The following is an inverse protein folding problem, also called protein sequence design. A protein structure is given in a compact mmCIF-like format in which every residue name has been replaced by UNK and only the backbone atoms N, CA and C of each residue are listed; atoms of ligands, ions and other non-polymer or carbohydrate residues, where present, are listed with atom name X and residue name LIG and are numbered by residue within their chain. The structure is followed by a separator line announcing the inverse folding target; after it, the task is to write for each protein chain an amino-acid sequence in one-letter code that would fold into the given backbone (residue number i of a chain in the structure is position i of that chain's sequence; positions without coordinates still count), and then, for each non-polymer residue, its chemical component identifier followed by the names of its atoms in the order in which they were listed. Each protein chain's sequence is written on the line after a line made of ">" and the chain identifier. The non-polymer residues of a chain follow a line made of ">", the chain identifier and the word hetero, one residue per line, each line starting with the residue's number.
data_IF_791544578559
#
_entry.id   IF_791544578559
#
_cell.length_a   1.000
_cell.length_b   1.000
_cell.length_c   1.000
_cell.angle_alpha   90.00
_cell.angle_beta   90.00
_cell.angle_gamma   90.00
#
_symmetry.space_group_name_H-M   'P 1'
#
loop_
_entity.id
_entity.type
_entity.pdbx_description
1 polymer ?
#
# COMPACT_ATOMS: atom_id res chain seq x y z
N UNK A 1 17.39 0.60 1.72
CA UNK A 1 16.25 -1.02 2.10
C UNK A 1 15.53 -0.17 3.03
N UNK A 2 14.13 -0.29 2.50
CA UNK A 2 12.83 0.26 3.34
C UNK A 2 12.99 -0.36 4.66
N UNK A 3 13.29 -1.25 5.24
CA UNK A 3 12.83 -1.83 6.49
C UNK A 3 14.13 -1.31 6.91
N UNK A 4 14.98 -0.89 7.12
CA UNK A 4 16.32 -0.58 7.63
C UNK A 4 15.99 0.91 8.02
N UNK A 5 15.14 1.99 7.47
CA UNK A 5 14.66 3.04 8.18
C UNK A 5 13.54 2.76 9.22
N UNK A 6 12.89 1.56 9.33
CA UNK A 6 11.59 1.50 10.29
C UNK A 6 12.52 0.68 11.63
N UNK A 7 13.27 -0.19 11.30
CA UNK A 7 14.02 -0.34 12.55
C UNK A 7 15.40 0.93 13.40
N UNK A 8 15.41 1.73 12.37
CA UNK A 8 15.89 2.72 13.38
C UNK A 8 14.98 3.86 14.49
N UNK A 9 13.84 4.10 13.82
CA UNK A 9 12.76 4.27 13.95
C UNK A 9 12.29 3.62 14.99
N UNK A 10 12.06 2.29 15.06
CA UNK A 10 11.65 1.73 16.31
C UNK A 10 13.24 1.04 17.26
N UNK A 11 14.04 1.33 16.98
CA UNK A 11 14.93 1.79 17.54
C UNK A 11 15.27 2.66 18.69
N UNK A 12 14.72 3.82 17.83
CA UNK A 12 14.96 5.33 18.70
C UNK A 12 13.76 5.27 19.97
N UNK A 13 12.26 4.97 19.33
CA UNK A 13 11.36 4.63 20.52
C UNK A 13 11.49 4.02 21.75
N UNK A 14 12.27 2.57 21.37
CA UNK A 14 12.54 1.84 22.11
C UNK A 14 13.10 2.75 23.24
N UNK A 15 14.34 3.16 22.82
CA UNK A 15 15.18 3.78 23.81
C UNK A 15 14.84 4.85 24.75
N UNK A 16 13.65 5.85 24.12
CA UNK A 16 13.38 6.56 24.30
C UNK A 16 12.27 5.68 26.00
N UNK A 17 11.25 4.84 25.21
CA UNK A 17 10.74 4.12 26.65
C UNK A 17 11.50 3.62 27.57
N UNK A 18 12.38 2.72 27.46
CA UNK A 18 13.82 1.94 28.93
C UNK A 18 14.23 3.60 29.27
N UNK A 19 14.38 5.00 28.83
CA UNK A 19 14.95 5.96 29.75
C UNK A 19 13.53 6.49 30.42
N UNK A 20 12.44 6.48 29.80
CA UNK A 20 11.32 7.17 30.64
C UNK A 20 11.28 5.60 31.95
N UNK A 21 11.46 4.46 31.60
CA UNK A 21 11.37 3.56 33.16
C UNK A 21 12.07 3.65 34.23
N UNK A 22 13.71 4.21 33.64
CA UNK A 22 14.67 4.52 34.69
C UNK A 22 14.05 6.07 35.18
N UNK A 23 14.02 6.87 34.65
CA UNK A 23 13.39 8.18 35.41
C UNK A 23 11.98 8.22 35.94
N UNK A 24 11.68 6.81 36.54
CA UNK A 24 10.01 6.55 37.21
C UNK A 24 9.13 7.30 36.61
N UNK A 25 9.35 7.45 34.93
CA UNK A 25 8.38 8.58 34.14
C UNK A 25 6.97 7.57 34.43
N UNK A 26 5.76 7.95 34.60
CA UNK A 26 4.52 7.25 34.56
C UNK A 26 3.41 6.82 33.24
N UNK A 27 4.38 8.03 32.57
CA UNK A 27 3.98 7.78 30.83
C UNK A 27 3.54 6.25 30.36
N UNK A 28 2.14 6.51 29.67
CA UNK A 28 1.77 4.67 28.90
C UNK A 28 3.23 4.77 27.81
N UNK A 29 3.45 3.36 27.90
CA UNK A 29 3.89 3.15 26.42
C UNK A 29 2.95 3.41 25.46
N UNK A 30 4.06 4.29 24.35
CA UNK A 30 3.43 4.62 22.55
C UNK A 30 2.56 3.64 22.26
N UNK A 31 1.31 3.94 21.83
CA UNK A 31 0.71 2.82 21.26
C UNK A 31 0.89 2.76 19.80
N UNK A 32 0.62 1.17 19.59
CA UNK A 32 0.76 0.95 18.31
C UNK A 32 0.24 1.26 17.20
N UNK A 33 -0.82 1.98 17.29
CA UNK A 33 -1.90 2.35 16.39
C UNK A 33 -1.57 3.82 16.76
N UNK A 34 -2.11 4.61 15.60
CA UNK A 34 -2.44 5.93 15.84
C UNK A 34 -3.77 6.54 16.64
N UNK A 35 -4.75 5.74 15.98
CA UNK A 35 -6.35 5.54 16.71
C UNK A 35 -6.58 4.45 16.91
N UNK A 36 -8.34 4.09 16.40
CA UNK A 36 -9.17 3.00 16.02
C UNK A 36 -8.91 3.29 14.31
N UNK A 37 -9.15 3.84 14.00
CA UNK A 37 -9.62 3.73 12.66
C UNK A 37 -7.94 2.89 12.17
N UNK A 38 -6.62 3.46 12.17
CA UNK A 38 -5.66 3.09 11.81
C UNK A 38 -5.26 1.41 12.29
N UNK A 39 -6.34 1.29 13.86
CA UNK A 39 -6.20 -0.06 13.94
C UNK A 39 -6.43 -1.15 13.49
N UNK A 40 -7.92 -0.76 12.30
CA UNK A 40 -8.62 -1.50 11.86
C UNK A 40 -8.43 -1.49 10.09
N UNK A 41 -7.30 -0.20 9.65
CA UNK A 41 -6.99 -0.34 8.70
C UNK A 41 -6.43 -1.46 7.57
N UNK A 42 -5.34 -1.94 8.34
CA UNK A 42 -4.91 -3.68 7.57
C UNK A 42 -6.10 -4.35 7.35
N UNK A 43 -6.75 -4.64 8.59
CA UNK A 43 -7.91 -5.52 8.48
C UNK A 43 -9.31 -5.47 7.48
N UNK A 44 -9.49 -4.41 7.46
CA UNK A 44 -10.18 -3.85 6.29
C UNK A 44 -10.06 -3.58 4.87
N UNK A 45 -8.54 -3.55 4.87
CA UNK A 45 -7.68 -3.28 3.28
C UNK A 45 -7.63 -5.40 2.96
N UNK A 46 -7.29 -5.66 3.73
CA UNK A 46 -6.97 -7.34 3.39
C UNK A 46 -8.46 -8.22 3.09
N UNK A 47 -9.84 -7.61 4.26
CA UNK A 47 -10.83 -8.20 3.61
C UNK A 47 -11.30 -7.46 2.40
N UNK A 48 -11.19 -6.25 2.16
CA UNK A 48 -11.91 -5.74 0.82
C UNK A 48 -11.05 -6.66 -0.35
N UNK A 49 -9.42 -6.50 -0.12
CA UNK A 49 -8.57 -7.50 -1.90
C UNK A 49 -9.59 -8.92 -1.65
N UNK A 50 -9.72 -9.77 -0.27
CA UNK A 50 -10.25 -10.87 -0.59
C UNK A 50 -11.94 -10.59 -1.26
N UNK A 51 -12.17 -9.83 -0.66
CA UNK A 51 -13.82 -10.08 -1.35
C UNK A 51 -13.88 -9.46 -3.00
N UNK A 52 -12.71 -8.82 -3.53
CA UNK A 52 -12.91 -7.94 -4.23
C UNK A 52 -12.30 -8.34 -5.38
N UNK A 53 -11.20 -9.41 -5.42
CA UNK A 53 -9.98 -9.71 -5.79
C UNK A 53 -10.37 -9.96 -7.33
N UNK A 54 -11.30 -10.39 -7.64
CA UNK A 54 -11.63 -10.55 -8.86
C UNK A 54 -12.09 -9.83 -10.18
N UNK A 55 -12.84 -8.68 -9.44
CA UNK A 55 -13.24 -7.32 -9.91
C UNK A 55 -11.58 -6.53 -10.05
N UNK A 56 -10.74 -6.41 -8.95
CA UNK A 56 -9.49 -5.84 -9.37
C UNK A 56 -8.59 -6.39 -10.02
N UNK A 57 -8.41 -7.56 -10.55
CA UNK A 57 -8.10 -8.16 -11.25
C UNK A 57 -8.51 -7.76 -13.00
N UNK A 58 -9.92 -7.69 -12.91
CA UNK A 58 -10.38 -7.23 -14.31
C UNK A 58 -9.55 -6.00 -14.36
N UNK A 59 -9.62 -5.28 -13.36
CA UNK A 59 -9.08 -3.61 -14.06
C UNK A 59 -7.21 -3.86 -14.21
N UNK A 60 -6.45 -5.19 -13.58
CA UNK A 60 -5.18 -5.02 -13.91
C UNK A 60 -5.00 -5.37 -15.29
N UNK A 61 -6.31 -5.82 -15.55
CA UNK A 61 -6.15 -7.29 -16.99
C UNK A 61 -6.49 -5.75 -18.15
N UNK A 62 -7.42 -4.93 -17.80
CA UNK A 62 -7.69 -3.91 -19.13
C UNK A 62 -6.53 -3.02 -18.84
N UNK A 63 -6.03 -2.64 -18.10
CA UNK A 63 -4.86 -1.49 -17.70
C UNK A 63 -3.60 -2.14 -18.48
N UNK A 64 -3.38 -3.55 -18.54
CA UNK A 64 -2.28 -4.45 -19.24
C UNK A 64 -2.76 -4.32 -20.91
N UNK A 65 -3.56 -4.83 -21.23
CA UNK A 65 -4.39 -4.50 -22.55
C UNK A 65 -4.32 -3.28 -23.22
N UNK A 66 -4.45 -2.32 -22.31
CA UNK A 66 -4.29 -1.01 -23.06
C UNK A 66 -2.72 -0.86 -23.39
N UNK A 67 -1.84 -0.81 -22.31
CA UNK A 67 -0.55 -0.89 -22.13
C UNK A 67 0.56 -1.94 -23.02
N UNK A 68 0.01 -2.89 -23.85
CA UNK A 68 0.84 -3.59 -25.00
C UNK A 68 1.76 -4.78 -23.28
N UNK A 69 1.51 -4.95 -22.66
CA UNK A 69 2.00 -5.65 -21.22
C UNK A 69 1.59 -7.31 -21.83
N UNK A 70 2.50 -8.41 -21.41
CA UNK A 70 2.72 -9.39 -21.47
C UNK A 70 1.29 -9.98 -20.36
N UNK A 71 0.71 -10.51 -20.14
CA UNK A 71 -0.40 -10.91 -18.72
C UNK A 71 0.16 -11.80 -18.49
N UNK A 72 1.06 -12.95 -19.54
CA UNK A 72 0.98 -14.15 -18.74
C UNK A 72 2.32 -13.96 -18.02
N UNK A 73 2.94 -13.45 -17.90
CA UNK A 73 4.39 -13.02 -17.09
C UNK A 73 4.16 -12.67 -16.14
N UNK A 74 3.32 -12.08 -15.29
CA UNK A 74 3.01 -11.44 -13.94
C UNK A 74 3.13 -11.69 -13.01
N UNK A 75 4.32 -12.11 -12.57
CA UNK A 75 4.79 -11.87 -10.93
C UNK A 75 3.86 -12.47 -10.32
N UNK A 76 3.23 -12.84 -8.98
CA UNK A 76 2.45 -13.33 -8.05
C UNK A 76 2.32 -12.44 -7.21
N UNK A 77 3.59 -11.89 -6.74
CA UNK A 77 4.03 -10.73 -5.60
C UNK A 77 3.12 -9.67 -6.49
N UNK A 78 3.56 -9.37 -7.99
CA UNK A 78 3.48 -8.27 -8.48
C UNK A 78 1.54 -7.74 -8.55
N UNK A 79 1.01 -8.51 -8.43
CA UNK A 79 -0.42 -9.05 -8.38
C UNK A 79 -0.80 -8.31 -7.05
N UNK A 80 -0.49 -9.08 -6.44
CA UNK A 80 -0.79 -8.90 -5.01
C UNK A 80 -1.21 -7.49 -4.71
N UNK A 81 0.41 -7.12 -4.98
CA UNK A 81 1.07 -5.85 -4.66
C UNK A 81 -0.20 -4.52 -5.61
N UNK A 82 -0.67 -4.87 -6.42
CA UNK A 82 -1.53 -4.47 -7.27
C UNK A 82 -2.69 -4.27 -6.97
N UNK A 83 -3.41 -5.22 -6.47
CA UNK A 83 -4.66 -5.65 -5.91
C UNK A 83 -5.11 -4.76 -4.82
N UNK A 84 -3.97 -4.85 -3.77
CA UNK A 84 -4.00 -4.40 -2.99
C UNK A 84 -3.84 -2.83 -2.74
N UNK A 85 -3.01 -2.48 -3.68
CA UNK A 85 -2.92 -1.04 -4.25
C UNK A 85 -4.35 -0.34 -4.73
N UNK A 86 -4.86 -1.07 -5.54
CA UNK A 86 -6.53 -0.81 -5.72
C UNK A 86 -7.19 -0.70 -4.82
N UNK A 87 -7.31 -1.77 -4.08
CA UNK A 87 -8.58 -1.85 -2.57
C UNK A 87 -8.32 -0.13 -2.04
N UNK A 88 -6.89 0.09 -1.60
CA UNK A 88 -7.09 1.46 -0.98
C UNK A 88 -7.14 2.46 -2.15
N UNK A 89 -7.27 2.34 -3.00
CA UNK A 89 -7.80 3.39 -4.08
C UNK A 89 -8.96 3.49 -3.64
N UNK A 90 -9.94 2.67 -3.86
CA UNK A 90 -11.23 2.61 -4.18
C UNK A 90 -11.88 2.72 -2.71
N UNK A 91 -11.43 2.38 -1.60
CA UNK A 91 -11.99 2.11 -0.23
C UNK A 91 -11.48 3.24 0.89
N UNK A 92 -10.35 4.04 0.40
CA UNK A 92 -9.90 4.68 1.44
C UNK A 92 -9.45 6.08 0.88
N UNK A 93 -10.68 7.27 0.78
CA UNK A 93 -10.77 7.65 0.24
C UNK A 93 -10.11 9.21 1.06
N UNK A 94 -9.36 9.40 2.25
CA UNK A 94 -8.77 9.88 2.77
C UNK A 94 -7.29 9.53 2.22
N UNK A 95 -6.72 8.66 2.25
CA UNK A 95 -5.22 8.61 1.28
C UNK A 95 -5.12 9.12 0.04
N UNK A 96 -4.27 10.43 -0.33
CA UNK A 96 -4.27 11.03 -1.66
C UNK A 96 -3.65 9.65 -2.29
N UNK A 97 -3.92 9.76 -3.88
CA UNK A 97 -3.73 9.04 -4.87
C UNK A 97 -1.56 8.75 -5.10
N UNK A 98 -1.48 9.73 -4.79
CA UNK A 98 0.54 9.88 -5.11
C UNK A 98 0.62 9.51 -3.57
N UNK A 99 -0.03 8.96 -2.50
CA UNK A 99 0.95 8.39 -1.27
C UNK A 99 0.84 6.70 -2.03
N UNK A 100 -0.44 6.33 -1.93
CA UNK A 100 -0.85 4.89 -2.33
C UNK A 100 -0.18 4.73 -3.34
N UNK A 101 0.38 5.30 -4.57
CA UNK A 101 1.29 5.20 -5.64
C UNK A 101 2.75 4.79 -5.08
N UNK A 102 3.32 5.73 -4.46
CA UNK A 102 4.28 5.80 -3.95
C UNK A 102 4.94 4.90 -3.10
N UNK A 103 3.71 4.12 -1.62
CA UNK A 103 3.84 3.08 -0.89
C UNK A 103 4.05 1.89 -1.67
N UNK A 104 3.16 1.82 -2.86
CA UNK A 104 3.29 0.17 -3.06
C UNK A 104 4.11 0.11 -4.26
N UNK A 105 4.87 1.25 -4.97
CA UNK A 105 5.99 0.85 -5.32
C UNK A 105 7.52 0.59 -4.66
N UNK A 106 7.60 1.07 -3.65
CA UNK A 106 8.94 0.82 -2.52
C UNK A 106 8.47 -0.71 -2.28
N UNK A 107 7.37 -1.03 -1.75
CA UNK A 107 6.93 -2.56 -1.92
C UNK A 107 7.52 -3.44 -3.32
N UNK A 108 6.92 -3.01 -4.01
CA UNK A 108 7.43 -4.18 -5.39
C UNK A 108 8.73 -3.50 -5.13
N UNK A 109 9.78 -2.96 -5.26
CA UNK A 109 10.81 -3.13 -5.38
C UNK A 109 11.44 -3.76 -3.78
N UNK A 110 10.76 -3.73 -3.09
CA UNK A 110 11.39 -4.53 -1.58
C UNK A 110 10.90 -6.23 -1.56
N UNK A 111 9.75 -6.26 -2.08
CA UNK A 111 9.45 -7.37 -2.21
C UNK A 111 9.22 -8.41 -3.45
N UNK A 112 9.83 -8.05 -4.53
CA UNK A 112 9.29 -8.80 -6.01
C UNK A 112 10.56 -8.33 -6.89
N UNK A 113 10.82 -8.26 -7.69
CA UNK A 113 11.82 -7.99 -9.15
C UNK A 113 12.42 -6.37 -8.80
N UNK A 114 13.66 -5.78 -9.07
CA UNK A 114 14.04 -5.04 -9.55
C UNK A 114 12.88 -4.22 -10.45
N UNK A 115 12.87 -4.85 -11.45
CA UNK A 115 11.70 -4.02 -12.02
C UNK A 115 10.01 -3.58 -12.27
N UNK A 116 9.94 -4.47 -11.07
CA UNK A 116 8.46 -4.39 -10.36
C UNK A 116 8.33 -2.80 -10.08
N UNK A 117 9.17 -2.23 -9.52
CA UNK A 117 8.64 -0.81 -9.17
C UNK A 117 8.10 -0.22 -10.83
N UNK A 118 8.90 0.15 -11.64
CA UNK A 118 8.69 0.87 -12.97
C UNK A 118 7.16 0.00 -13.12
N UNK A 119 7.32 -1.49 -13.15
CA UNK A 119 6.07 -2.56 -13.88
C UNK A 119 4.71 -1.73 -12.91
N UNK A 120 4.75 -1.71 -11.66
CA UNK A 120 3.29 -0.96 -10.93
C UNK A 120 3.36 0.12 -11.55
N UNK A 121 3.95 1.12 -11.34
CA UNK A 121 3.75 2.37 -11.40
C UNK A 121 2.78 2.71 -12.47
N UNK A 122 3.39 2.04 -13.73
CA UNK A 122 2.72 1.60 -15.26
C UNK A 122 1.40 1.13 -15.13
N UNK A 123 1.33 -0.13 -14.21
CA UNK A 123 0.20 -0.76 -13.99
C UNK A 123 -0.94 0.37 -13.24
N UNK A 124 -0.64 0.93 -11.94
CA UNK A 124 -1.23 1.70 -11.24
C UNK A 124 -1.81 3.27 -11.97
N UNK A 125 -0.69 3.62 -12.94
CA UNK A 125 -0.99 4.92 -14.02
C UNK A 125 -2.35 4.17 -14.83
N UNK A 126 -2.52 3.09 -15.09
CA UNK A 126 -3.41 2.90 -15.70
C UNK A 126 -4.47 2.96 -15.40
N UNK A 127 -4.75 1.72 -14.35
CA UNK A 127 -5.75 1.53 -13.64
C UNK A 127 -6.68 2.52 -13.06
N UNK A 128 -5.70 3.71 -12.20
CA UNK A 128 -5.93 5.50 -12.02
C UNK A 128 -6.77 5.85 -13.24
N UNK A 129 -6.57 6.03 -14.01
CA UNK A 129 -6.93 6.41 -15.14
C UNK A 129 -8.29 6.21 -15.42
N UNK A 130 -8.25 4.39 -15.52
CA UNK A 130 -9.37 4.10 -15.94
C UNK A 130 -10.38 3.80 -15.08
N UNK A 131 -10.31 4.46 -13.75
CA UNK A 131 -11.31 4.48 -12.51
C UNK A 131 -11.55 5.64 -12.13
N UNK A 132 -10.90 6.61 -12.45
CA UNK A 132 -11.16 8.13 -12.96
C UNK A 132 -12.41 8.14 -13.91
N UNK A 133 -12.03 7.64 -15.52
CA UNK A 133 -12.92 7.49 -16.49
C UNK A 133 -14.22 7.34 -15.96
N UNK A 134 -14.18 6.31 -15.03
CA UNK A 134 -15.30 5.35 -14.80
C UNK A 134 -16.03 6.31 -13.48
N UNK A 135 -15.39 6.88 -13.15
CA UNK A 135 -16.40 7.70 -11.82
C UNK A 135 -16.13 6.74 -11.11
N UNK A 136 -15.05 6.20 -10.53
CA UNK A 136 -15.15 4.91 -9.17
C UNK A 136 -14.02 5.68 -8.20
N UNK A 137 -13.15 6.21 -9.00
CA UNK A 137 -12.25 7.34 -7.76
C UNK A 137 -12.46 8.86 -8.10
N UNK A 138 -12.60 9.54 -6.89
CA UNK A 138 -13.28 11.19 -7.14
C UNK A 138 -11.94 11.95 -6.56
N UNK A 139 -10.73 11.13 -5.73
CA UNK A 139 -9.44 11.60 -5.56
C UNK A 139 -8.74 12.90 -6.05
N UNK A 140 -8.38 13.89 -5.85
CA UNK A 140 -7.74 14.64 -6.07
C UNK A 140 -6.19 14.24 -6.08
N UNK A 141 -5.30 14.43 -7.19
CA UNK A 141 -3.73 13.71 -7.23
C UNK A 141 -2.53 14.63 -6.56
#
# INVERSE_FOLDING_TARGET
>A
MFWNDDLDIIGTFVLKTIRRFKDRDSRPILPQYKDEEDARFGAELFRDVVKNKDLYRSYVNEALNTGNWDTERLAFMDVVIALTAIAELVNFPKIPISVTVNEYIEMAKSYSTSKSGAFINGILGGVIRLLTERDIIHKQQ
#
